data_IF_906578376279
#
_entry.id   IF_906578376279
#
_cell.length_a   1.000
_cell.length_b   1.000
_cell.length_c   1.000
_cell.angle_alpha   90.00
_cell.angle_beta   90.00
_cell.angle_gamma   90.00
#
_symmetry.space_group_name_H-M   'P 1'
#
loop_
_entity.id
_entity.type
_entity.pdbx_description
1 polymer ?
#
# COMPACT_ATOMS: atom_id res chain seq x y z
N UNK A 1 19.13 -15.70 18.36
CA UNK A 1 17.82 -15.09 18.76
C UNK A 1 17.17 -14.43 17.66
N UNK A 2 15.85 -15.09 16.86
CA UNK A 2 15.31 -14.52 15.97
C UNK A 2 13.98 -13.67 16.33
N UNK A 3 14.54 -12.73 15.80
CA UNK A 3 12.83 -11.67 16.43
C UNK A 3 11.72 -12.64 15.97
N UNK A 4 10.37 -13.18 16.47
CA UNK A 4 9.71 -13.18 16.28
C UNK A 4 8.71 -12.74 15.50
N UNK A 5 8.53 -13.36 13.79
CA UNK A 5 7.56 -13.01 13.19
C UNK A 5 6.20 -12.63 13.66
N UNK A 6 6.11 -11.30 14.06
CA UNK A 6 4.29 -11.42 14.82
C UNK A 6 3.99 -11.36 13.22
N UNK A 7 2.46 -12.18 13.23
CA UNK A 7 1.71 -12.15 12.43
C UNK A 7 0.95 -11.24 12.37
N UNK A 8 0.89 -10.89 10.91
CA UNK A 8 -0.17 -9.39 10.39
C UNK A 8 -1.46 -9.52 11.67
N UNK A 9 -1.53 -8.49 12.13
CA UNK A 9 -3.18 -8.08 12.51
C UNK A 9 -4.45 -8.77 11.65
N UNK A 10 -5.07 -9.95 11.60
CA UNK A 10 -6.08 -10.23 11.28
C UNK A 10 -7.01 -9.02 11.15
N UNK A 11 -7.43 -8.29 9.79
CA UNK A 11 -7.85 -6.89 9.65
C UNK A 11 -9.23 -6.92 10.18
N UNK A 12 -9.87 -5.35 11.35
CA UNK A 12 -10.79 -5.32 11.63
C UNK A 12 -12.21 -4.58 10.56
N UNK A 13 -11.87 -4.99 9.44
CA UNK A 13 -12.39 -4.38 8.52
C UNK A 13 -12.80 -5.63 7.29
N UNK A 14 -12.58 -6.42 7.20
CA UNK A 14 -13.13 -7.79 6.33
C UNK A 14 -14.49 -8.21 5.72
N UNK A 15 -15.55 -7.56 7.08
CA UNK A 15 -16.42 -8.04 6.94
C UNK A 15 -17.19 -6.47 6.13
N UNK A 16 -16.89 -5.64 6.28
CA UNK A 16 -17.73 -4.18 5.71
C UNK A 16 -16.99 -4.29 4.42
N UNK A 17 -15.46 -4.47 3.98
CA UNK A 17 -14.80 -4.66 2.51
C UNK A 17 -15.73 -5.55 1.88
N UNK A 18 -16.15 -6.82 2.22
CA UNK A 18 -16.86 -8.39 1.94
C UNK A 18 -18.56 -7.47 1.56
N UNK A 19 -19.08 -6.51 2.47
CA UNK A 19 -20.28 -6.39 1.80
C UNK A 19 -20.74 -5.20 0.83
N UNK A 20 -19.56 -4.42 0.53
CA UNK A 20 -19.23 -3.42 -0.43
C UNK A 20 -18.72 -4.03 -1.71
N UNK A 21 -17.96 -5.18 -1.75
CA UNK A 21 -17.77 -6.51 -2.50
C UNK A 21 -18.65 -6.68 -3.05
N UNK A 22 -19.85 -7.66 -2.69
CA UNK A 22 -20.28 -8.03 -2.81
C UNK A 22 -21.83 -6.96 -3.49
N UNK A 23 -22.11 -5.85 -2.95
CA UNK A 23 -23.00 -4.65 -3.60
C UNK A 23 -22.38 -4.18 -5.24
N UNK A 24 -20.94 -4.30 -5.06
CA UNK A 24 -20.82 -4.02 -6.66
C UNK A 24 -20.80 -5.26 -7.34
N UNK A 25 -20.47 -6.26 -6.94
CA UNK A 25 -21.37 -7.25 -7.64
C UNK A 25 -22.54 -7.84 -8.28
N UNK A 26 -23.19 -7.10 -7.42
CA UNK A 26 -25.34 -6.93 -7.68
C UNK A 26 -25.08 -5.86 -8.73
N UNK A 27 -24.47 -4.73 -8.56
CA UNK A 27 -25.11 -3.79 -9.40
C UNK A 27 -24.48 -4.24 -10.43
N UNK A 28 -23.17 -4.76 -10.68
CA UNK A 28 -22.22 -5.69 -12.56
C UNK A 28 -23.54 -6.15 -12.30
N UNK A 29 -23.93 -7.13 -11.81
CA UNK A 29 -24.82 -8.08 -12.14
C UNK A 29 -26.13 -7.34 -13.26
N UNK A 30 -27.13 -6.36 -12.23
CA UNK A 30 -28.05 -5.67 -12.50
C UNK A 30 -27.75 -5.05 -13.77
N UNK A 31 -26.80 -4.29 -14.20
CA UNK A 31 -26.06 -3.63 -15.59
C UNK A 31 -26.11 -4.50 -16.74
N UNK A 32 -25.49 -5.91 -15.94
CA UNK A 32 -25.40 -6.94 -17.61
C UNK A 32 -26.88 -7.35 -17.85
N UNK A 33 -27.91 -7.60 -16.41
CA UNK A 33 -29.48 -7.34 -17.33
C UNK A 33 -30.15 -6.64 -18.05
N UNK A 34 -29.88 -5.32 -17.24
CA UNK A 34 -30.44 -4.30 -17.98
C UNK A 34 -30.09 -4.31 -19.75
N UNK A 35 -28.90 -4.40 -19.52
CA UNK A 35 -28.41 -4.67 -20.87
C UNK A 35 -28.99 -5.52 -22.14
N UNK A 36 -28.87 -6.81 -21.32
CA UNK A 36 -29.38 -7.61 -21.99
C UNK A 36 -31.03 -7.48 -22.24
N UNK A 37 -32.01 -6.96 -21.68
CA UNK A 37 -33.40 -6.71 -21.88
C UNK A 37 -33.15 -5.34 -22.69
N UNK A 38 -33.21 -4.37 -22.87
CA UNK A 38 -32.62 -3.63 -23.70
C UNK A 38 -32.20 -4.41 -25.50
N UNK A 39 -30.95 -5.25 -25.17
CA UNK A 39 -30.54 -6.08 -26.25
C UNK A 39 -32.15 -6.65 -26.96
N UNK A 40 -32.60 -7.42 -26.46
CA UNK A 40 -33.63 -8.23 -26.73
C UNK A 40 -35.34 -7.41 -26.39
N UNK A 41 -34.99 -6.51 -26.85
CA UNK A 41 -36.16 -5.35 -26.69
C UNK A 41 -37.52 -6.08 -27.78
N UNK A 42 -37.59 -6.73 -28.04
CA UNK A 42 -38.74 -7.18 -29.20
C UNK A 42 -40.50 -7.67 -28.20
N UNK A 43 -39.88 -8.24 -27.11
CA UNK A 43 -40.87 -8.70 -26.28
C UNK A 43 -40.79 -8.07 -24.79
N UNK A 44 -39.63 -7.37 -24.21
CA UNK A 44 -39.15 -6.45 -23.04
C UNK A 44 -40.58 -5.96 -22.32
N UNK A 45 -41.11 -6.04 -21.18
CA UNK A 45 -41.87 -5.63 -20.41
C UNK A 45 -41.70 -4.13 -20.09
N UNK A 46 -41.74 -2.95 -20.24
CA UNK A 46 -41.10 -1.42 -20.18
C UNK A 46 -41.07 -1.54 -18.33
N UNK A 47 -42.41 -1.94 -17.48
CA UNK A 47 -41.90 -1.81 -16.19
C UNK A 47 -40.89 -2.96 -15.12
N UNK A 48 -40.73 -4.04 -16.21
CA UNK A 48 -39.01 -4.90 -15.77
C UNK A 48 -38.12 -3.87 -15.52
N UNK A 49 -37.88 -2.88 -16.89
CA UNK A 49 -36.69 -2.65 -17.31
C UNK A 49 -36.64 -1.29 -15.67
N UNK A 50 -37.83 -0.36 -15.90
CA UNK A 50 -37.93 0.61 -14.61
C UNK A 50 -37.76 -0.28 -13.10
N UNK A 51 -37.82 -1.66 -13.26
CA UNK A 51 -37.77 -2.23 -11.75
C UNK A 51 -36.03 -2.32 -11.56
N UNK A 52 -35.74 -2.57 -12.66
CA UNK A 52 -33.85 -2.94 -12.80
C UNK A 52 -33.31 -1.63 -12.72
N UNK A 53 -33.63 -0.92 -13.24
CA UNK A 53 -32.63 0.87 -12.90
C UNK A 53 -32.82 1.45 -11.78
N UNK A 54 -34.29 0.97 -11.18
CA UNK A 54 -34.19 1.29 -9.64
C UNK A 54 -33.54 0.42 -8.85
N UNK A 55 -33.41 -0.70 -9.06
CA UNK A 55 -32.85 -1.50 -8.12
C UNK A 55 -31.52 -0.87 -8.46
N UNK A 56 -30.99 -0.72 -8.83
CA UNK A 56 -29.51 0.20 -9.65
C UNK A 56 -29.26 0.87 -8.99
N UNK A 57 -30.31 2.44 -9.09
CA UNK A 57 -30.36 2.99 -8.05
C UNK A 57 -30.08 3.31 -6.36
N UNK A 58 -30.84 1.96 -6.22
CA UNK A 58 -30.58 1.84 -4.69
C UNK A 58 -29.60 0.97 -4.60
N UNK A 59 -28.99 0.30 -5.09
CA UNK A 59 -27.76 -0.44 -4.84
C UNK A 59 -26.60 1.04 -4.81
N UNK A 60 -26.76 1.69 -5.65
CA UNK A 60 -25.61 3.04 -5.40
C UNK A 60 -25.91 3.55 -4.15
N UNK A 61 -27.10 3.79 -4.08
CA UNK A 61 -27.43 4.95 -2.81
C UNK A 61 -26.50 3.73 -1.45
N UNK A 62 -27.21 2.38 -1.21
CA UNK A 62 -26.37 1.61 -0.35
C UNK A 62 -25.08 1.46 -0.44
N UNK A 63 -24.49 1.61 -1.21
CA UNK A 63 -22.84 1.49 -1.88
C UNK A 63 -22.34 2.58 -0.76
N UNK A 64 -22.90 4.04 -1.17
CA UNK A 64 -22.68 5.29 -0.99
C UNK A 64 -22.46 5.35 0.73
N UNK A 65 -23.46 5.10 1.06
CA UNK A 65 -23.62 4.81 2.63
C UNK A 65 -22.89 3.68 3.48
N UNK A 66 -22.22 2.72 2.88
CA UNK A 66 -20.94 1.90 3.09
C UNK A 66 -19.86 2.23 3.31
N UNK A 67 -19.69 3.55 2.49
CA UNK A 67 -18.47 3.93 2.38
C UNK A 67 -17.65 4.88 3.36
N UNK A 68 -18.31 5.20 4.46
CA UNK A 68 -17.85 5.53 5.79
C UNK A 68 -17.61 4.60 6.83
N UNK A 69 -17.91 3.59 6.57
CA UNK A 69 -17.58 2.42 7.32
C UNK A 69 -16.50 1.74 6.77
N UNK A 70 -15.87 1.78 5.59
CA UNK A 70 -14.61 1.45 4.96
C UNK A 70 -13.50 2.48 5.38
N UNK A 71 -12.56 2.19 6.29
CA UNK A 71 -11.57 2.73 7.04
C UNK A 71 -9.93 2.60 6.15
N UNK A 72 -10.25 2.44 5.02
CA UNK A 72 -8.83 2.36 4.22
C UNK A 72 -8.46 3.06 2.98
N UNK A 73 -7.26 3.51 3.62
CA UNK A 73 -6.71 4.81 2.98
C UNK A 73 -5.82 3.76 1.75
N UNK A 74 -6.39 4.61 0.78
CA UNK A 74 -5.68 3.91 -0.54
C UNK A 74 -4.58 5.39 -1.27
N UNK A 75 -3.43 4.64 -1.41
CA UNK A 75 -2.48 5.40 -2.34
C UNK A 75 -2.87 6.16 -3.92
N UNK A 76 -2.36 7.45 -3.76
CA UNK A 76 -2.68 7.98 -5.17
C UNK A 76 -2.33 7.34 -6.50
N UNK A 77 -0.81 6.95 -6.28
CA UNK A 77 -0.37 5.94 -7.27
C UNK A 77 -1.25 4.45 -7.60
N UNK A 78 -1.69 3.74 -6.64
CA UNK A 78 -2.43 2.53 -6.71
C UNK A 78 -3.27 3.35 -7.46
N UNK A 79 -3.99 4.35 -6.87
CA UNK A 79 -5.27 4.84 -8.04
C UNK A 79 -4.73 4.91 -9.09
N UNK A 80 -4.02 5.27 -10.19
CA UNK A 80 -2.84 5.82 -11.07
C UNK A 80 -2.87 4.50 -11.63
N UNK A 81 -2.75 3.22 -11.31
CA UNK A 81 -2.61 2.20 -11.97
C UNK A 81 -3.89 1.14 -12.24
N UNK A 82 -5.24 1.47 -11.34
CA UNK A 82 -6.38 1.20 -11.79
C UNK A 82 -6.97 2.23 -12.66
N UNK A 83 -6.80 2.95 -12.66
CA UNK A 83 -7.47 4.13 -14.12
C UNK A 83 -6.60 3.78 -15.49
N UNK A 84 -5.18 3.51 -15.44
CA UNK A 84 -4.98 2.65 -16.51
C UNK A 84 -4.89 1.46 -16.86
N UNK A 85 -5.81 0.27 -16.34
CA UNK A 85 -5.84 -0.62 -16.62
C UNK A 85 -4.99 -1.74 -16.33
N UNK A 86 -4.10 -1.46 -15.14
CA UNK A 86 -3.04 -2.35 -14.78
C UNK A 86 -2.78 -2.71 -13.75
N UNK A 87 -1.98 -3.80 -12.79
CA UNK A 87 -2.83 -4.79 -12.09
C UNK A 87 -2.34 -3.88 -10.65
N UNK A 88 -3.02 -3.02 -9.70
CA UNK A 88 -2.55 -2.63 -9.11
C UNK A 88 -1.24 -3.28 -7.85
N UNK A 89 -1.45 -4.65 -7.85
CA UNK A 89 -0.21 -5.81 -7.52
C UNK A 89 1.12 -5.35 -8.05
N UNK A 90 1.40 -4.61 -9.26
CA UNK A 90 2.87 -4.64 -9.60
C UNK A 90 2.93 -2.85 -8.78
N UNK A 91 2.27 -2.41 -8.36
CA UNK A 91 2.97 -1.37 -7.54
C UNK A 91 3.45 -1.39 -6.47
N UNK A 92 2.54 -2.61 -5.39
CA UNK A 92 2.88 -3.15 -4.28
C UNK A 92 4.36 -4.35 -4.50
N UNK A 93 4.48 -4.53 -5.42
CA UNK A 93 5.90 -5.39 -5.85
C UNK A 93 6.75 -4.83 -6.13
N UNK A 94 6.83 -3.77 -6.62
CA UNK A 94 7.52 -2.54 -6.92
C UNK A 94 8.16 -1.85 -5.50
N UNK A 95 6.83 -1.37 -5.14
CA UNK A 95 7.78 -1.08 -3.70
C UNK A 95 8.13 -1.26 -3.03
N UNK A 96 7.61 -2.62 -2.43
CA UNK A 96 8.65 -3.62 -1.55
C UNK A 96 9.88 -3.78 -2.48
N UNK A 97 10.30 -3.95 -3.58
CA UNK A 97 11.45 -3.88 -4.25
C UNK A 97 12.23 -2.92 -3.95
N UNK A 98 11.77 -2.08 -4.01
CA UNK A 98 11.95 -0.34 -3.91
C UNK A 98 12.79 -0.42 -2.69
N UNK A 99 12.11 -0.38 -1.64
CA UNK A 99 12.48 -0.17 -0.48
C UNK A 99 13.44 -1.69 0.09
N UNK A 100 13.70 -2.49 -0.39
CA UNK A 100 14.85 -3.42 -0.34
C UNK A 100 15.79 -3.05 -0.92
N UNK A 101 15.86 -2.63 -1.85
CA UNK A 101 17.03 -1.90 -2.67
C UNK A 101 17.10 -0.52 -1.73
N UNK A 102 16.60 1.02 -1.68
CA UNK A 102 16.99 1.51 -0.59
C UNK A 102 17.26 1.19 0.48
N UNK A 103 17.23 0.37 1.50
CA UNK A 103 17.38 -0.66 2.63
C UNK A 103 19.16 -1.07 2.37
N UNK A 104 19.46 -1.58 1.81
CA UNK A 104 20.33 -2.11 1.25
C UNK A 104 21.47 -1.25 0.90
N UNK A 105 21.27 -0.54 0.35
CA UNK A 105 21.72 0.84 -0.20
C UNK A 105 22.18 1.79 1.21
N UNK A 106 21.23 2.05 1.60
CA UNK A 106 21.62 2.74 3.02
C UNK A 106 22.66 2.02 4.16
N UNK A 107 22.26 0.85 4.24
CA UNK A 107 23.29 -0.13 4.75
C UNK A 107 24.53 0.40 4.47
N UNK A 108 24.84 -0.04 2.81
CA UNK A 108 25.77 -0.26 2.65
C UNK A 108 26.85 1.68 2.44
N UNK A 109 26.07 2.48 2.55
CA UNK A 109 26.71 3.94 3.17
C UNK A 109 26.91 3.90 4.25
N UNK A 110 26.54 3.32 5.45
CA UNK A 110 26.43 3.34 7.01
C UNK A 110 28.13 2.07 6.92
N UNK A 111 27.90 1.10 6.04
CA UNK A 111 28.76 0.02 6.68
C UNK A 111 30.52 1.29 6.40
N UNK A 112 30.32 1.91 4.50
CA UNK A 112 31.65 2.84 4.03
C UNK A 112 32.04 3.73 5.03
N UNK A 113 31.32 4.69 5.35
CA UNK A 113 31.49 5.24 6.50
C UNK A 113 32.26 5.13 8.04
N UNK A 114 31.67 3.96 8.32
CA UNK A 114 32.02 3.03 9.29
C UNK A 114 33.44 2.86 9.09
N UNK A 115 33.72 1.93 7.91
CA UNK A 115 34.96 1.49 7.71
C UNK A 115 36.47 2.90 7.31
N UNK A 116 35.65 4.12 6.91
CA UNK A 116 36.35 5.08 6.66
C UNK A 116 36.87 6.05 7.72
N UNK A 117 35.73 5.91 9.02
CA UNK A 117 35.86 6.22 10.34
C UNK A 117 37.25 5.79 10.87
N UNK A 118 37.20 4.01 10.87
CA UNK A 118 37.96 3.20 11.36
C UNK A 118 39.58 3.49 10.69
N UNK A 119 39.32 3.59 9.11
CA UNK A 119 40.82 3.28 8.70
C UNK A 119 41.32 4.95 8.86
N UNK A 120 40.16 6.35 9.37
CA UNK A 120 41.32 7.23 9.14
C UNK A 120 41.70 7.55 11.05
N UNK A 121 40.79 7.29 11.55
CA UNK A 121 41.32 7.35 12.96
C UNK A 121 42.39 6.05 13.32
N UNK A 122 42.99 5.29 12.43
CA UNK A 122 44.14 4.62 12.84
C UNK A 122 44.62 4.88 12.12
N UNK A 123 44.95 5.81 11.16
CA UNK A 123 46.04 6.75 10.07
C UNK A 123 46.17 8.06 11.27
N UNK A 124 45.25 8.45 11.84
CA UNK A 124 45.58 9.60 12.83
C UNK A 124 46.29 9.18 13.80
N UNK A 125 46.16 8.03 14.51
CA UNK A 125 47.29 7.37 15.58
C UNK A 125 48.13 7.30 15.10
N UNK A 126 48.67 6.48 14.07
CA UNK A 126 50.01 6.43 12.98
C UNK A 126 50.74 7.80 13.22
N UNK A 127 50.25 8.81 12.51
CA UNK A 127 50.86 9.77 12.28
C UNK A 127 50.88 11.27 13.51
N UNK A 128 49.33 11.29 14.24
CA UNK A 128 49.60 11.93 15.48
C UNK A 128 49.44 11.61 16.83
N UNK A 129 49.96 11.11 17.19
CA UNK A 129 49.81 10.14 18.50
C UNK A 129 49.76 10.86 19.83
N UNK A 130 50.28 11.99 19.93
CA UNK A 130 50.55 13.17 21.07
C UNK A 130 49.02 13.62 20.97
N UNK A 131 48.84 14.32 19.95
CA UNK A 131 47.04 14.82 19.70
C UNK A 131 45.86 13.88 20.00
N UNK A 132 45.97 12.79 19.75
CA UNK A 132 45.27 11.80 20.19
C UNK A 132 45.20 11.22 21.73
N UNK A 133 46.33 11.72 22.53
CA UNK A 133 46.13 11.08 23.94
C UNK A 133 45.60 12.71 24.43
N UNK A 134 45.27 13.92 24.41
CA UNK A 134 44.99 14.71 24.78
C UNK A 134 43.71 14.82 24.17
N UNK A 135 43.07 14.36 22.97
CA UNK A 135 41.64 14.26 22.86
C UNK A 135 41.01 13.61 23.74
N UNK A 136 42.24 12.00 23.87
CA UNK A 136 40.98 11.12 24.82
C UNK A 136 40.84 11.29 26.37
N UNK A 137 41.91 12.82 26.56
CA UNK A 137 41.74 12.79 28.15
C UNK A 137 40.78 13.91 28.13
N UNK A 138 40.72 14.71 26.83
CA UNK A 138 39.04 15.58 27.11
C UNK A 138 37.67 14.50 27.37
N UNK A 139 37.74 13.38 26.92
CA UNK A 139 36.44 12.79 26.42
C UNK A 139 36.25 12.04 27.98
N UNK A 140 37.27 11.96 28.71
CA UNK A 140 37.40 11.06 30.07
C UNK A 140 36.86 12.06 31.71
N UNK A 141 36.70 13.81 30.44
CA UNK A 141 36.64 14.58 31.88
C UNK A 141 34.79 15.01 31.71
N UNK A 142 34.68 14.84 31.32
CA UNK A 142 33.26 14.98 31.32
C UNK A 142 32.46 14.27 31.74
#
# INVERSE_FOLDING_TARGET
MQPSRSDPPTDFHDADREAMERKIREALETLSQVRVTVMNHEQADESVLEQRVDRLVRGYSDMFALKDRLNVNIPEDVLGYVKEGRNPDEFTSQFIERVASENQFTNGKIAALTNFKQEFEAKLQEFFPEELKERQKDETTQ
#
